data_IF_977742817548
#
_entry.id   IF_977742817548
#
_cell.length_a   1.000
_cell.length_b   1.000
_cell.length_c   1.000
_cell.angle_alpha   90.00
_cell.angle_beta   90.00
_cell.angle_gamma   90.00
#
_symmetry.space_group_name_H-M   'P 1'
#
loop_
_entity.id
_entity.type
_entity.pdbx_description
1 polymer ?
#
# COMPACT_ATOMS: atom_id res chain seq x y z
N UNK A 1 35.08 8.32 14.28
CA UNK A 1 34.16 6.43 14.17
C UNK A 1 32.91 6.89 14.61
N UNK A 2 32.04 7.50 14.03
CA UNK A 2 30.54 8.11 14.70
C UNK A 2 29.75 6.75 14.87
N UNK A 3 28.78 6.03 15.82
CA UNK A 3 28.10 4.77 15.82
C UNK A 3 26.78 5.02 15.41
N UNK A 4 26.38 4.10 14.41
CA UNK A 4 25.45 4.06 13.39
C UNK A 4 24.11 4.00 14.98
N UNK A 5 23.50 4.87 14.82
CA UNK A 5 22.36 4.45 15.90
C UNK A 5 21.15 3.35 15.32
N UNK A 6 21.43 2.43 16.42
CA UNK A 6 20.60 0.80 15.97
C UNK A 6 19.20 1.63 15.78
N UNK A 7 18.63 1.50 14.05
CA UNK A 7 16.71 2.06 14.14
C UNK A 7 16.09 0.66 14.07
N UNK A 8 15.98 0.88 15.47
CA UNK A 8 14.63 0.15 16.44
C UNK A 8 14.09 -0.21 14.79
N UNK A 9 13.97 -1.21 14.22
CA UNK A 9 13.08 -1.79 12.99
C UNK A 9 11.24 -2.08 13.79
N UNK A 10 10.57 -0.94 14.09
CA UNK A 10 9.50 -1.62 14.69
C UNK A 10 8.34 -2.34 12.90
N UNK A 11 8.32 -3.30 13.75
CA UNK A 11 7.34 -4.52 12.62
C UNK A 11 5.88 -3.97 13.04
N UNK A 12 5.57 -3.11 11.42
CA UNK A 12 4.09 -3.21 11.32
C UNK A 12 3.21 -4.07 11.41
N UNK A 13 1.52 -4.21 12.11
CA UNK A 13 0.90 -4.77 12.38
C UNK A 13 0.14 -5.65 10.71
N UNK A 14 -0.11 -7.07 11.04
CA UNK A 14 -0.24 -7.99 9.32
C UNK A 14 1.23 -8.54 9.19
N UNK A 15 2.34 -8.79 9.77
CA UNK A 15 3.59 -8.83 9.21
C UNK A 15 3.77 -9.93 10.53
N UNK A 16 3.05 -10.17 11.49
CA UNK A 16 3.91 -10.98 12.21
C UNK A 16 2.68 -12.46 12.33
N UNK A 17 3.44 -12.97 13.01
CA UNK A 17 2.21 -14.32 13.03
C UNK A 17 1.03 -14.39 14.51
N UNK A 18 1.44 -13.68 15.14
CA UNK A 18 0.94 -12.94 16.21
C UNK A 18 -0.48 -12.12 15.62
N UNK A 19 -0.44 -11.66 14.64
CA UNK A 19 -1.43 -11.05 14.00
C UNK A 19 -2.06 -11.70 12.88
N UNK A 20 -1.52 -12.59 12.24
CA UNK A 20 -2.23 -13.74 11.35
C UNK A 20 -3.28 -14.42 12.28
N UNK A 21 -2.65 -14.44 13.30
CA UNK A 21 -3.77 -15.28 14.28
C UNK A 21 -4.88 -14.07 14.77
N UNK A 22 -4.52 -13.10 15.09
CA UNK A 22 -5.60 -11.94 15.73
C UNK A 22 -6.79 -11.79 14.47
N UNK A 23 -6.22 -12.14 13.26
CA UNK A 23 -6.99 -11.68 11.86
C UNK A 23 -7.73 -12.59 12.02
N UNK A 24 -7.46 -13.82 12.15
CA UNK A 24 -8.13 -14.95 11.80
C UNK A 24 -9.21 -15.22 12.76
N UNK A 25 -8.83 -14.76 14.25
CA UNK A 25 -10.08 -15.01 15.01
C UNK A 25 -11.05 -14.09 14.91
N UNK A 26 -10.32 -12.83 14.39
CA UNK A 26 -11.21 -11.54 14.64
C UNK A 26 -12.26 -11.39 13.42
N UNK A 27 -11.79 -12.07 12.35
CA UNK A 27 -12.94 -12.12 11.01
C UNK A 27 -13.79 -13.57 11.37
N UNK A 28 -13.36 -14.77 12.34
CA UNK A 28 -14.13 -15.87 12.68
C UNK A 28 -15.52 -15.24 13.71
N UNK A 29 -14.52 -14.47 14.35
CA UNK A 29 -16.07 -13.79 15.53
C UNK A 29 -16.61 -13.38 15.03
N UNK A 30 -16.04 -12.24 13.76
CA UNK A 30 -16.98 -10.88 13.00
C UNK A 30 -18.05 -12.15 12.88
N UNK A 31 -17.89 -12.99 11.71
CA UNK A 31 -19.11 -14.02 11.41
C UNK A 31 -19.66 -14.62 11.90
N UNK A 32 -19.39 -15.20 13.21
CA UNK A 32 -20.64 -15.69 14.20
C UNK A 32 -21.39 -14.84 14.64
N UNK A 33 -20.68 -13.36 15.38
CA UNK A 33 -21.42 -12.46 15.30
C UNK A 33 -22.37 -11.99 14.47
N UNK A 34 -22.01 -11.74 13.36
CA UNK A 34 -23.13 -11.27 12.31
C UNK A 34 -24.14 -12.28 11.93
N UNK A 35 -23.82 -13.83 12.11
CA UNK A 35 -24.71 -14.60 11.74
C UNK A 35 -25.82 -14.34 13.08
N UNK A 36 -25.65 -14.17 14.32
CA UNK A 36 -26.05 -14.50 15.59
C UNK A 36 -27.40 -13.13 15.71
N UNK A 37 -26.53 -11.78 15.12
CA UNK A 37 -27.01 -10.67 15.27
C UNK A 37 -28.48 -10.79 13.85
N UNK A 38 -28.28 -11.75 12.64
CA UNK A 38 -29.00 -11.10 11.64
C UNK A 38 -30.35 -12.67 12.30
N UNK A 39 -29.73 -13.79 12.68
CA UNK A 39 -30.39 -14.61 13.62
C UNK A 39 -31.63 -13.88 14.74
N UNK A 40 -31.29 -12.95 15.48
CA UNK A 40 -31.49 -12.03 16.43
C UNK A 40 -32.70 -11.64 15.83
N UNK A 41 -32.13 -10.61 14.60
CA UNK A 41 -33.48 -9.59 13.98
C UNK A 41 -34.57 -10.79 13.42
N UNK A 42 -34.48 -11.50 13.87
CA UNK A 42 -36.10 -13.08 12.98
C UNK A 42 -35.72 -13.11 11.76
N UNK A 43 -33.91 -13.43 10.92
CA UNK A 43 -33.97 -14.05 9.96
C UNK A 43 -33.41 -15.49 9.71
N UNK A 44 -34.38 -16.14 9.20
CA UNK A 44 -33.83 -17.72 9.33
C UNK A 44 -32.17 -17.89 9.20
N UNK A 45 -32.41 -19.37 10.36
CA UNK A 45 -30.49 -19.38 10.59
C UNK A 45 -30.18 -19.52 9.34
N UNK A 46 -30.99 -21.02 8.08
CA UNK A 46 -30.25 -21.16 6.67
C UNK A 46 -29.70 -19.63 5.56
N UNK A 47 -30.67 -18.71 5.83
CA UNK A 47 -31.00 -17.70 5.27
C UNK A 47 -29.89 -16.78 5.55
N UNK A 48 -29.57 -16.55 6.91
CA UNK A 48 -28.11 -15.82 7.94
C UNK A 48 -27.23 -16.47 7.29
N UNK A 49 -26.88 -17.73 7.15
CA UNK A 49 -25.53 -18.18 6.90
C UNK A 49 -24.86 -17.70 5.39
N UNK A 50 -26.26 -17.71 4.58
CA UNK A 50 -26.06 -18.01 3.26
C UNK A 50 -25.50 -16.17 3.37
N UNK A 51 -25.96 -15.02 3.51
CA UNK A 51 -25.80 -13.76 4.04
C UNK A 51 -24.27 -13.43 4.42
N UNK A 52 -24.03 -14.17 5.79
CA UNK A 52 -22.91 -13.75 6.10
C UNK A 52 -21.76 -14.20 5.10
N UNK A 53 -22.09 -16.22 4.29
CA UNK A 53 -20.86 -16.49 3.60
C UNK A 53 -21.01 -15.38 2.21
N UNK A 54 -22.02 -14.45 1.61
CA UNK A 54 -21.74 -13.52 0.70
C UNK A 54 -20.96 -12.72 0.93
N UNK A 55 -21.41 -11.89 2.02
CA UNK A 55 -20.71 -10.48 2.58
C UNK A 55 -19.08 -10.96 2.94
N UNK A 56 -18.51 -12.51 3.87
CA UNK A 56 -17.47 -12.08 4.00
C UNK A 56 -16.58 -12.65 2.76
N UNK A 57 -17.05 -13.93 2.14
CA UNK A 57 -16.49 -14.79 1.10
C UNK A 57 -16.06 -13.10 -0.53
N UNK A 58 -17.36 -13.07 -0.77
CA UNK A 58 -17.78 -11.97 -2.14
C UNK A 58 -16.79 -10.84 -1.39
N UNK A 59 -17.37 -10.35 -0.09
CA UNK A 59 -16.46 -9.12 0.41
C UNK A 59 -14.81 -9.39 0.20
N UNK A 60 -14.49 -10.04 0.74
CA UNK A 60 -12.78 -10.44 1.00
C UNK A 60 -12.39 -10.39 -0.76
N UNK A 61 -13.02 -10.90 -1.47
CA UNK A 61 -12.91 -11.64 -2.77
C UNK A 61 -12.41 -10.11 -3.72
N UNK A 62 -13.67 -9.74 -3.47
CA UNK A 62 -13.91 -7.75 -4.20
C UNK A 62 -12.77 -7.11 -3.21
N UNK A 63 -12.69 -7.65 -2.48
CA UNK A 63 -11.59 -6.51 -1.81
C UNK A 63 -10.18 -6.73 -2.73
N UNK A 64 -10.15 -7.78 -2.13
CA UNK A 64 -8.91 -8.55 -2.77
C UNK A 64 -7.92 -8.41 -3.93
N UNK A 65 -9.33 -8.53 -5.14
CA UNK A 65 -9.48 -8.41 -6.30
C UNK A 65 -8.78 -6.56 -6.72
N UNK A 66 -9.85 -6.04 -5.47
CA UNK A 66 -9.82 -4.43 -5.88
C UNK A 66 -7.90 -3.84 -5.41
N UNK A 67 -7.52 -4.62 -4.88
CA UNK A 67 -5.89 -4.19 -4.63
C UNK A 67 -5.57 -4.71 -5.44
N UNK A 68 -5.51 -4.90 -6.31
CA UNK A 68 -4.49 -5.29 -7.70
C UNK A 68 -4.73 -4.26 -8.81
N UNK A 69 -6.41 -3.58 -9.35
CA UNK A 69 -6.94 -2.56 -9.76
C UNK A 69 -6.18 -1.52 -9.53
N UNK A 70 -6.01 -1.25 -7.95
CA UNK A 70 -5.36 0.03 -7.20
C UNK A 70 -4.11 0.05 -7.77
N UNK A 71 -3.25 -1.11 -7.33
CA UNK A 71 -1.96 -1.36 -8.03
C UNK A 71 -1.43 -1.25 -9.18
N UNK A 72 -2.18 -1.49 -9.91
CA UNK A 72 -2.57 -1.56 -11.49
C UNK A 72 -2.29 0.07 -11.91
N UNK A 73 -3.48 0.73 -11.93
CA UNK A 73 -3.57 1.91 -11.71
C UNK A 73 -2.98 3.37 -11.43
N UNK A 74 -2.48 2.89 -9.83
CA UNK A 74 -0.84 3.60 -9.76
C UNK A 74 0.21 3.31 -10.31
N UNK A 75 0.64 2.35 -11.27
CA UNK A 75 1.65 1.97 -11.68
C UNK A 75 2.78 1.61 -10.69
N UNK A 76 2.03 0.99 -9.27
CA UNK A 76 2.53 0.39 -8.25
C UNK A 76 3.09 -1.29 -8.56
N UNK A 77 3.38 -1.27 -9.78
CA UNK A 77 4.42 -2.18 -10.89
C UNK A 77 5.66 -2.36 -10.71
N UNK A 78 6.04 -3.53 -10.87
CA UNK A 78 7.68 -4.10 -10.62
C UNK A 78 8.47 -3.04 -11.82
N UNK A 79 8.31 -3.82 -13.04
CA UNK A 79 8.91 -2.50 -14.13
C UNK A 79 8.33 -0.99 -13.91
N UNK A 80 7.43 -0.64 -13.78
CA UNK A 80 7.05 0.64 -13.73
C UNK A 80 7.59 1.64 -12.52
N UNK A 81 8.17 0.44 -11.09
CA UNK A 81 9.04 1.19 -10.45
C UNK A 81 10.56 0.79 -10.66
N UNK A 82 10.67 0.11 -11.42
CA UNK A 82 12.34 -0.08 -11.54
C UNK A 82 12.37 0.93 -12.44
N UNK A 83 11.76 1.15 -13.67
CA UNK A 83 12.30 2.11 -14.68
C UNK A 83 12.11 3.73 -14.01
N UNK A 84 11.35 3.84 -13.19
CA UNK A 84 11.36 5.31 -13.06
C UNK A 84 12.58 5.16 -11.53
N UNK A 85 13.26 4.04 -10.90
CA UNK A 85 14.18 4.03 -9.76
C UNK A 85 15.19 4.45 -10.77
N UNK A 86 15.44 3.65 -11.86
CA UNK A 86 16.43 3.77 -12.88
C UNK A 86 16.69 5.25 -13.68
N UNK A 87 15.89 5.85 -13.75
CA UNK A 87 15.29 7.42 -14.94
C UNK A 87 15.99 7.97 -13.59
N UNK A 88 15.84 8.27 -12.32
CA UNK A 88 16.27 8.89 -10.78
C UNK A 88 17.32 9.07 -10.67
N UNK A 89 17.84 7.39 -10.82
CA UNK A 89 19.02 7.32 -10.50
C UNK A 89 20.39 8.04 -11.39
N UNK A 90 19.84 7.82 -12.54
CA UNK A 90 20.93 8.14 -13.81
C UNK A 90 20.94 9.98 -13.68
N UNK A 91 19.46 10.37 -12.80
CA UNK A 91 19.65 11.76 -13.14
C UNK A 91 20.41 12.47 -12.16
N UNK A 92 20.32 11.68 -10.83
CA UNK A 92 21.16 11.93 -10.23
C UNK A 92 22.56 11.66 -9.91
N UNK A 93 22.81 10.83 -10.78
CA UNK A 93 24.50 10.53 -11.40
C UNK A 93 24.61 11.80 -12.24
N UNK A 94 23.82 12.31 -13.42
CA UNK A 94 24.04 13.48 -14.38
C UNK A 94 24.09 14.66 -13.30
N UNK A 95 23.41 15.07 -12.53
CA UNK A 95 23.28 16.18 -11.31
C UNK A 95 24.83 16.11 -10.80
N UNK A 96 25.10 14.71 -9.98
CA UNK A 96 26.53 14.92 -9.39
C UNK A 96 28.07 14.96 -10.29
N UNK A 97 27.54 14.82 -11.91
CA UNK A 97 28.91 14.90 -12.92
C UNK A 97 29.05 16.18 -13.27
N UNK A 98 28.30 17.10 -13.09
CA UNK A 98 28.04 18.37 -13.33
C UNK A 98 28.78 19.04 -12.38
N UNK A 99 29.84 20.15 -12.97
CA UNK A 99 30.46 20.89 -11.89
C UNK A 99 29.61 22.02 -11.48
N UNK A 100 29.80 22.46 -10.44
CA UNK A 100 29.44 23.95 -9.96
C UNK A 100 28.24 25.15 -10.45
N UNK A 101 29.46 25.38 -11.48
CA UNK A 101 28.98 26.45 -12.99
C UNK A 101 27.93 26.11 -13.54
N UNK A 102 28.02 24.65 -14.15
CA UNK A 102 27.22 24.27 -14.89
C UNK A 102 25.69 23.94 -14.41
N UNK A 103 26.03 23.43 -12.94
CA UNK A 103 24.31 23.03 -12.05
C UNK A 103 23.79 24.71 -11.72
N UNK A 104 24.41 25.64 -11.23
CA UNK A 104 23.91 26.91 -11.53
C UNK A 104 23.67 27.06 -12.28
N UNK A 105 24.20 27.44 -13.23
CA UNK A 105 23.34 27.80 -14.73
C UNK A 105 21.79 26.70 -15.48
N UNK A 106 22.21 26.22 -15.29
CA UNK A 106 21.26 24.80 -15.38
C UNK A 106 19.67 24.95 -14.13
N UNK A 107 20.13 25.97 -13.34
CA UNK A 107 19.10 26.26 -12.16
C UNK A 107 18.25 27.33 -12.81
N UNK A 108 19.21 28.36 -12.77
CA UNK A 108 18.76 29.81 -13.51
C UNK A 108 17.93 29.70 -14.66
N UNK A 109 18.36 29.05 -15.34
CA UNK A 109 17.62 28.48 -16.60
C UNK A 109 15.81 28.30 -16.32
N UNK A 110 16.40 27.26 -15.16
CA UNK A 110 14.97 26.59 -15.26
C UNK A 110 13.93 27.31 -14.19
N UNK A 111 14.75 27.99 -13.19
CA UNK A 111 13.85 29.54 -12.31
C UNK A 111 13.45 30.51 -13.51
N UNK A 112 14.56 30.77 -14.36
CA UNK A 112 13.86 31.63 -15.75
C UNK A 112 12.25 31.00 -16.08
N UNK A 113 12.36 30.02 -17.04
CA UNK A 113 11.84 29.08 -17.50
C UNK A 113 10.15 28.88 -16.43
N UNK A 114 10.12 29.15 -15.30
CA UNK A 114 9.24 28.56 -14.32
C UNK A 114 8.47 30.18 -14.14
N UNK A 115 9.11 31.76 -14.42
CA UNK A 115 8.99 32.80 -14.08
C UNK A 115 7.99 33.14 -15.64
N UNK A 116 8.38 32.54 -16.79
CA UNK A 116 7.58 32.62 -17.61
C UNK A 116 6.57 32.04 -18.14
N UNK A 117 5.79 30.49 -17.69
CA UNK A 117 4.89 29.72 -17.70
C UNK A 117 3.59 30.62 -16.17
#
# INVERSE_FOLDING_TARGET
MKTKRQQKITISFGYTRKDVLLIGIGLTVAGVAMKSGLEYLGVDPLQAGNVVQLVLVFGLTVGWISTYIFRVSNKEMTYAQQLRDYEEKVMQKRLESLTEAELEALLEQVEEEKRSQ
#
